data_IF_672751601564
#
_entry.id   IF_672751601564
#
_cell.length_a   1.000
_cell.length_b   1.000
_cell.length_c   1.000
_cell.angle_alpha   90.00
_cell.angle_beta   90.00
_cell.angle_gamma   90.00
#
_symmetry.space_group_name_H-M   'P 1'
#
loop_
_entity.id
_entity.type
_entity.pdbx_description
1 polymer ?
#
# COMPACT_ATOMS: atom_id res chain seq x y z
N UNK A 1 22.54 -9.05 -0.55
CA UNK A 1 21.94 -7.99 -0.31
C UNK A 1 20.28 -7.90 -0.66
N UNK A 2 19.15 -7.40 0.29
CA UNK A 2 18.59 -7.87 0.66
C UNK A 2 17.64 -7.10 -0.50
N UNK A 3 16.78 -6.93 -1.34
CA UNK A 3 15.67 -5.84 -1.69
C UNK A 3 15.52 -5.06 -0.71
N UNK A 4 15.20 -3.60 -0.69
CA UNK A 4 14.88 -2.69 0.35
C UNK A 4 13.68 -2.10 -0.09
N UNK A 5 12.74 -2.11 0.19
CA UNK A 5 11.61 -1.31 0.23
C UNK A 5 11.09 0.08 1.12
N UNK A 6 10.95 1.36 -0.09
CA UNK A 6 10.78 2.48 1.04
C UNK A 6 9.07 2.58 1.35
N UNK A 7 8.76 2.68 2.33
CA UNK A 7 7.32 3.04 2.66
C UNK A 7 7.18 4.26 3.13
N UNK A 8 6.46 5.35 1.96
CA UNK A 8 6.31 6.53 2.18
C UNK A 8 4.96 6.81 2.90
N UNK A 9 5.17 7.51 3.86
CA UNK A 9 3.46 7.30 4.76
C UNK A 9 2.93 8.99 4.28
N UNK A 10 1.60 9.01 4.02
CA UNK A 10 0.96 10.67 3.14
C UNK A 10 -0.36 10.61 4.32
N UNK A 11 -0.02 11.57 5.10
CA UNK A 11 -0.93 12.28 5.74
C UNK A 11 -1.78 13.33 4.75
N UNK A 12 -3.05 13.08 4.06
CA UNK A 12 -3.83 13.94 3.26
C UNK A 12 -4.04 15.37 3.85
N UNK A 13 -3.54 16.43 3.12
CA UNK A 13 -4.19 17.42 3.44
C UNK A 13 -5.63 17.81 4.16
N UNK A 14 -5.38 18.95 5.05
CA UNK A 14 -6.81 19.26 5.72
C UNK A 14 -7.70 19.22 5.29
N UNK A 15 -7.68 19.47 4.49
CA UNK A 15 -9.20 20.49 4.16
C UNK A 15 -9.67 19.62 2.50
N UNK A 16 -10.36 18.35 3.05
CA UNK A 16 -11.38 17.54 1.38
C UNK A 16 -12.06 16.78 2.31
N UNK A 17 -13.45 17.28 2.13
CA UNK A 17 -14.60 16.50 2.28
C UNK A 17 -14.85 15.52 1.22
N UNK A 18 -14.19 15.79 -0.25
CA UNK A 18 -14.86 14.90 -0.96
C UNK A 18 -14.21 13.44 -0.75
N UNK A 19 -13.42 13.26 -0.19
CA UNK A 19 -12.95 11.77 -0.39
C UNK A 19 -13.47 10.43 0.34
N UNK A 20 -14.65 11.05 1.09
CA UNK A 20 -15.33 10.34 1.99
C UNK A 20 -16.72 9.61 1.13
N UNK A 21 -16.43 9.98 -0.20
CA UNK A 21 -17.58 10.10 -0.83
C UNK A 21 -16.77 9.18 -2.45
N UNK A 22 -15.69 8.68 -2.39
CA UNK A 22 -14.79 8.24 -3.52
C UNK A 22 -14.51 6.44 -2.83
N UNK A 23 -14.95 5.72 -3.00
CA UNK A 23 -14.64 4.31 -2.84
C UNK A 23 -13.13 3.44 -3.99
N UNK A 24 -13.00 4.62 -4.80
CA UNK A 24 -12.45 3.91 -5.75
C UNK A 24 -10.95 4.85 -5.80
N UNK A 25 -10.57 5.25 -4.58
CA UNK A 25 -9.36 6.06 -4.52
C UNK A 25 -8.24 4.90 -4.17
N UNK A 26 -7.61 4.84 -4.15
CA UNK A 26 -6.53 3.69 -4.46
C UNK A 26 -5.63 3.88 -3.34
N UNK A 27 -5.65 2.65 -1.77
CA UNK A 27 -5.64 2.29 -1.09
C UNK A 27 -3.51 2.74 -0.52
N UNK A 28 -3.23 2.33 -1.72
CA UNK A 28 -1.64 1.82 -2.50
C UNK A 28 -1.30 2.30 -3.32
N UNK A 29 -0.66 3.03 -3.15
CA UNK A 29 0.31 3.28 -4.65
C UNK A 29 1.52 2.94 -5.28
N UNK A 30 1.98 2.29 -5.76
CA UNK A 30 3.51 2.01 -5.80
C UNK A 30 4.59 2.62 -6.87
N UNK A 31 5.17 2.64 -7.43
CA UNK A 31 6.87 2.88 -8.34
C UNK A 31 7.80 2.19 -7.91
N UNK A 32 8.82 1.86 -8.86
CA UNK A 32 10.74 1.56 -8.73
C UNK A 32 10.72 3.00 -9.15
N UNK A 33 11.71 3.05 -7.92
CA UNK A 33 12.72 4.33 -7.82
C UNK A 33 14.08 4.13 -9.11
N UNK A 34 14.71 5.29 -8.73
CA UNK A 34 15.55 5.11 -10.33
C UNK A 34 16.73 5.01 -9.68
N UNK A 35 16.95 4.21 -8.48
CA UNK A 35 17.92 3.28 -8.09
C UNK A 35 17.62 1.49 -8.01
N UNK A 36 16.11 1.34 -8.50
CA UNK A 36 15.61 0.10 -8.53
C UNK A 36 14.94 -0.34 -7.39
N UNK A 37 14.94 0.05 -6.12
CA UNK A 37 13.93 0.57 -5.36
C UNK A 37 12.31 0.47 -5.29
N UNK A 38 11.35 -0.43 -4.67
CA UNK A 38 10.21 -0.39 -4.63
C UNK A 38 10.10 1.12 -3.61
N UNK A 39 8.85 1.58 -4.20
CA UNK A 39 8.74 2.61 -3.28
C UNK A 39 7.43 2.22 -2.82
N UNK A 40 6.57 2.50 -2.18
CA UNK A 40 5.16 2.35 -1.91
C UNK A 40 4.81 3.10 -1.18
N UNK A 41 3.43 4.25 -1.34
CA UNK A 41 2.81 5.00 -0.66
C UNK A 41 1.47 4.09 -0.32
N UNK A 42 1.21 4.43 1.10
CA UNK A 42 -0.03 4.11 1.95
C UNK A 42 -1.03 5.33 2.26
N UNK A 43 -2.16 4.94 1.53
CA UNK A 43 -3.10 6.02 1.81
C UNK A 43 -3.79 6.01 3.05
N UNK A 44 -3.47 6.43 4.10
CA UNK A 44 -3.78 6.13 5.43
C UNK A 44 -5.70 6.36 5.62
N UNK A 45 -5.98 7.33 5.39
CA UNK A 45 -7.34 8.00 5.76
C UNK A 45 -8.66 7.45 4.88
N UNK A 46 -8.02 6.37 3.46
CA UNK A 46 -8.60 5.66 2.38
C UNK A 46 -8.87 4.05 3.58
N UNK A 47 -7.73 4.20 3.70
CA UNK A 47 -7.57 2.55 4.91
C UNK A 47 -8.18 2.62 6.13
N UNK A 48 -8.65 3.39 6.79
CA UNK A 48 -9.42 3.52 7.80
C UNK A 48 -10.59 3.30 7.39
N UNK A 49 -11.01 4.37 6.25
CA UNK A 49 -12.53 4.27 5.78
C UNK A 49 -12.86 3.17 5.88
N UNK A 50 -12.51 2.73 4.78
CA UNK A 50 -12.77 0.85 4.21
C UNK A 50 -11.98 -0.51 5.17
N UNK A 51 -11.80 -0.30 6.20
CA UNK A 51 -11.13 -1.34 6.97
C UNK A 51 -11.53 -0.63 8.53
N UNK A 52 -12.57 -0.07 9.38
CA UNK A 52 -12.93 0.52 10.11
C UNK A 52 -12.33 -0.15 11.64
N UNK A 53 -12.19 -1.47 11.74
CA UNK A 53 -12.00 -2.41 12.65
C UNK A 53 -10.65 -2.83 12.63
N UNK A 54 -10.44 -2.00 13.55
CA UNK A 54 -8.25 -2.25 14.02
C UNK A 54 -8.02 -3.51 14.24
N UNK A 55 -8.79 -4.59 14.21
CA UNK A 55 -7.94 -6.00 14.16
C UNK A 55 -7.72 -6.49 12.73
N UNK A 56 -8.81 -5.85 11.98
CA UNK A 56 -7.76 -6.34 10.93
C UNK A 56 -7.05 -5.65 10.00
N UNK A 57 -6.71 -4.11 10.46
CA UNK A 57 -6.20 -3.42 9.33
C UNK A 57 -4.60 -3.76 9.30
N UNK A 58 -3.82 -4.92 10.42
CA UNK A 58 -2.61 -5.11 10.01
C UNK A 58 -2.16 -5.63 8.39
N UNK A 59 -3.37 -7.20 8.85
CA UNK A 59 -3.24 -8.38 7.57
C UNK A 59 -3.65 -8.04 6.35
N UNK A 60 -5.13 -6.82 6.00
CA UNK A 60 -5.20 -5.65 4.95
C UNK A 60 -4.16 -5.41 4.57
N UNK A 61 -3.36 -4.21 5.77
CA UNK A 61 -2.17 -3.53 5.10
C UNK A 61 -0.87 -4.30 4.32
N UNK A 62 -0.83 -5.40 4.87
CA UNK A 62 0.20 -6.64 4.64
C UNK A 62 0.14 -7.45 3.14
N UNK A 63 -0.99 -7.58 2.78
CA UNK A 63 -1.96 -7.91 1.72
C UNK A 63 -1.38 -6.83 0.56
N UNK A 64 -2.11 -5.96 0.91
CA UNK A 64 -1.72 -4.38 -0.27
C UNK A 64 -0.76 -4.54 -0.32
N UNK A 65 1.02 -4.52 0.61
CA UNK A 65 2.04 -4.23 0.44
C UNK A 65 2.47 -4.84 -0.75
N UNK A 66 2.34 -6.79 0.05
CA UNK A 66 2.63 -7.50 -0.71
C UNK A 66 2.28 -7.25 -2.33
N UNK A 67 1.10 -7.38 -2.47
CA UNK A 67 0.55 -7.16 -4.14
C UNK A 67 0.99 -6.40 -4.70
N UNK A 68 0.73 -5.35 -4.42
CA UNK A 68 1.62 -3.95 -5.03
C UNK A 68 3.05 -3.84 -5.38
N UNK A 69 4.28 -5.00 -4.33
CA UNK A 69 5.39 -5.15 -5.08
C UNK A 69 5.55 -5.83 -5.88
N UNK A 70 4.57 -7.77 -5.21
CA UNK A 70 4.48 -8.59 -6.33
C UNK A 70 4.14 -8.32 -8.55
N UNK A 71 3.36 -6.74 -8.16
CA UNK A 71 2.64 -6.44 -9.74
C UNK A 71 4.41 -5.34 -10.22
N UNK A 72 4.64 -4.46 -9.01
CA UNK A 72 5.89 -3.82 -9.66
C UNK A 72 7.07 -5.00 -10.06
N UNK A 73 7.25 -5.58 -9.43
CA UNK A 73 8.40 -6.56 -10.08
C UNK A 73 8.29 -7.52 -10.53
N UNK A 74 6.75 -7.74 -11.71
CA UNK A 74 6.38 -8.84 -12.18
C UNK A 74 6.63 -10.17 -11.51
N UNK A 75 6.63 -10.31 -10.78
CA UNK A 75 6.60 -11.54 -9.51
C UNK A 75 4.90 -11.84 -9.23
N UNK A 76 4.98 -13.32 -8.97
CA UNK A 76 3.36 -13.35 -8.40
C UNK A 76 3.89 -12.71 -6.82
N UNK A 77 2.36 -12.86 -5.83
CA UNK A 77 2.44 -12.87 -4.66
C UNK A 77 2.76 -14.14 -3.58
N UNK A 78 3.12 -15.05 -3.91
CA UNK A 78 3.77 -16.26 -3.43
C UNK A 78 5.71 -16.60 -3.69
N UNK A 79 6.07 -15.90 -5.10
CA UNK A 79 7.35 -15.57 -5.07
C UNK A 79 7.73 -14.27 -4.14
N UNK A 80 6.72 -13.44 -3.69
CA UNK A 80 7.64 -12.09 -3.05
C UNK A 80 7.36 -12.78 -1.52
N UNK A 81 6.39 -13.13 -1.47
CA UNK A 81 6.42 -14.00 0.56
C UNK A 81 5.79 -15.88 0.18
N UNK A 82 6.56 -16.73 0.05
CA UNK A 82 5.75 -18.49 0.30
C UNK A 82 4.93 -18.35 1.74
N UNK A 83 4.83 -17.67 2.83
CA UNK A 83 4.04 -17.80 3.49
C UNK A 83 2.81 -17.18 3.51
N UNK A 84 2.25 -16.40 2.50
CA UNK A 84 0.89 -15.48 2.06
C UNK A 84 -0.06 -16.42 2.22
#
# INVERSE_FOLDING_TARGET
MGEVAVIQYVTAPADMDWWRKDDSAPLITGGIGASGQVALTLHRKFIELKYPEDGLLPERLYELLITEWAALTGKTVSEVDPEF
#
